data_IF_408236024934
#
_entry.id   IF_408236024934
#
_cell.length_a   1.000
_cell.length_b   1.000
_cell.length_c   1.000
_cell.angle_alpha   90.00
_cell.angle_beta   90.00
_cell.angle_gamma   90.00
#
_symmetry.space_group_name_H-M   'P 1'
#
loop_
_entity.id
_entity.type
_entity.pdbx_description
1 polymer ?
#
# COMPACT_ATOMS: atom_id res chain seq x y z
N UNK A 1 -19.88 -1.36 10.11
CA UNK A 1 -19.88 -0.14 11.22
C UNK A 1 -21.09 0.29 12.03
N UNK A 2 -20.89 0.79 13.04
CA UNK A 2 -21.85 1.32 13.67
C UNK A 2 -22.25 2.78 12.80
N UNK A 3 -23.50 2.82 12.47
CA UNK A 3 -24.38 3.97 12.32
C UNK A 3 -23.47 5.59 12.76
N UNK A 4 -23.27 5.53 14.17
CA UNK A 4 -22.66 6.73 14.20
C UNK A 4 -21.38 7.19 13.31
N UNK A 5 -20.45 6.31 13.32
CA UNK A 5 -19.13 6.67 11.95
C UNK A 5 -19.42 7.04 11.14
N UNK A 6 -21.10 6.13 10.71
CA UNK A 6 -21.10 7.10 8.86
C UNK A 6 -21.40 8.46 8.90
N UNK A 7 -22.38 8.54 9.87
CA UNK A 7 -22.86 9.82 9.98
C UNK A 7 -21.87 11.29 10.38
N UNK A 8 -20.59 10.73 11.14
CA UNK A 8 -19.47 11.47 10.94
C UNK A 8 -18.73 11.99 10.22
N UNK A 9 -18.80 11.06 8.90
CA UNK A 9 -18.06 11.48 8.18
C UNK A 9 -18.52 11.91 7.10
N UNK A 10 -20.21 11.87 7.30
CA UNK A 10 -21.35 12.58 5.87
C UNK A 10 -20.97 13.82 6.64
N UNK A 11 -21.01 14.12 8.04
CA UNK A 11 -21.15 15.33 8.23
C UNK A 11 -19.65 16.31 8.04
N UNK A 12 -18.71 15.73 7.88
CA UNK A 12 -17.48 16.17 7.93
C UNK A 12 -17.33 16.94 6.59
N UNK A 13 -18.06 16.23 5.40
CA UNK A 13 -18.19 16.54 4.20
C UNK A 13 -18.80 17.43 3.55
N UNK A 14 -19.97 17.30 4.43
CA UNK A 14 -21.30 18.27 4.15
C UNK A 14 -20.86 19.58 4.99
N UNK A 15 -20.00 19.73 5.88
CA UNK A 15 -19.29 21.15 6.42
C UNK A 15 -18.40 21.53 5.59
N UNK A 16 -17.67 21.02 4.59
CA UNK A 16 -16.65 21.31 3.90
C UNK A 16 -17.59 21.89 2.73
N UNK A 17 -18.41 21.34 2.14
CA UNK A 17 -19.65 21.97 1.30
C UNK A 17 -20.28 22.84 1.50
N UNK A 18 -20.42 23.43 2.72
CA UNK A 18 -21.41 24.33 3.29
C UNK A 18 -20.41 25.39 3.40
N UNK A 19 -19.06 25.54 3.13
CA UNK A 19 -18.31 26.53 3.61
C UNK A 19 -17.97 27.09 2.39
N UNK A 20 -18.00 26.67 1.34
CA UNK A 20 -18.20 27.18 -0.16
C UNK A 20 -19.25 27.55 -0.72
N UNK A 21 -19.92 28.23 0.39
CA UNK A 21 -22.02 29.12 0.39
C UNK A 21 -20.97 30.19 0.12
N UNK A 22 -20.40 30.91 -0.55
CA UNK A 22 -20.17 32.67 -0.71
C UNK A 22 -20.01 33.03 -2.07
N UNK A 23 -20.00 32.31 -3.23
CA UNK A 23 -20.30 32.77 -4.89
C UNK A 23 -20.79 32.12 -5.96
N UNK A 24 -22.14 33.26 -6.24
CA UNK A 24 -22.64 33.19 -7.23
C UNK A 24 -23.87 32.05 -7.72
N UNK A 25 -24.75 33.21 -7.78
CA UNK A 25 -26.32 32.89 -8.94
C UNK A 25 -26.65 31.22 -9.37
N UNK A 26 -27.74 31.05 -8.53
CA UNK A 26 -29.00 30.88 -9.08
C UNK A 26 -29.39 29.83 -10.25
N UNK A 27 -28.32 29.52 -11.05
CA UNK A 27 -29.31 28.86 -12.15
C UNK A 27 -28.12 27.35 -12.38
N UNK A 28 -27.05 27.09 -12.15
CA UNK A 28 -26.38 26.15 -12.59
C UNK A 28 -26.43 25.37 -11.46
N UNK A 29 -26.83 25.47 -10.14
CA UNK A 29 -26.86 24.36 -9.06
C UNK A 29 -27.21 22.90 -9.03
N UNK A 30 -28.23 22.99 -9.97
CA UNK A 30 -28.71 21.64 -10.33
C UNK A 30 -27.71 20.39 -11.14
N UNK A 31 -26.88 21.17 -11.86
CA UNK A 31 -26.18 20.15 -12.79
C UNK A 31 -24.98 19.65 -12.13
N UNK A 32 -24.07 21.00 -11.48
CA UNK A 32 -23.28 20.59 -10.70
C UNK A 32 -23.73 19.62 -9.36
N UNK A 33 -24.66 19.75 -8.59
CA UNK A 33 -24.76 18.89 -7.78
C UNK A 33 -25.01 17.53 -8.14
N UNK A 34 -25.47 17.10 -9.54
CA UNK A 34 -25.74 15.35 -10.04
C UNK A 34 -24.21 15.75 -10.48
N UNK A 35 -23.44 15.96 -10.88
CA UNK A 35 -22.20 16.11 -10.97
C UNK A 35 -21.13 15.44 -9.89
N UNK A 36 -21.23 16.40 -9.05
CA UNK A 36 -21.09 15.97 -7.83
C UNK A 36 -21.12 14.88 -7.17
N UNK A 37 -22.76 14.21 -7.44
CA UNK A 37 -23.00 13.17 -6.46
C UNK A 37 -22.73 12.26 -7.21
N UNK A 38 -22.63 11.90 -8.83
CA UNK A 38 -22.23 10.73 -9.62
C UNK A 38 -20.81 11.09 -9.10
N UNK A 39 -19.84 11.73 -9.33
CA UNK A 39 -18.60 11.58 -8.60
C UNK A 39 -18.41 10.85 -7.46
N UNK A 40 -19.38 11.66 -6.10
CA UNK A 40 -19.02 11.11 -4.91
C UNK A 40 -19.62 10.00 -5.10
N UNK A 41 -20.68 9.29 -5.61
CA UNK A 41 -20.90 8.16 -5.60
C UNK A 41 -19.88 6.97 -6.26
N UNK A 42 -19.54 7.62 -7.17
CA UNK A 42 -17.82 7.28 -7.53
C UNK A 42 -17.24 6.71 -7.07
N UNK A 43 -16.92 7.38 -6.25
CA UNK A 43 -15.92 7.43 -4.97
C UNK A 43 -16.36 7.14 -3.71
N UNK A 44 -17.72 6.83 -3.45
CA UNK A 44 -18.02 5.46 -2.25
C UNK A 44 -18.16 4.34 -2.96
N UNK A 45 -18.67 3.96 -3.81
CA UNK A 45 -18.33 2.80 -4.21
C UNK A 45 -17.00 2.15 -4.50
N UNK A 46 -15.87 3.08 -4.53
CA UNK A 46 -14.53 2.40 -4.71
C UNK A 46 -14.40 2.46 -3.28
N UNK A 47 -14.71 2.90 -2.21
CA UNK A 47 -14.29 2.78 -1.00
C UNK A 47 -15.48 1.73 -0.21
N UNK A 48 -16.67 1.24 -0.71
CA UNK A 48 -17.43 0.63 -0.08
C UNK A 48 -17.11 -1.06 -0.84
N UNK A 49 -16.38 -0.80 -2.37
CA UNK A 49 -15.62 -2.08 -2.91
C UNK A 49 -14.62 -3.00 -2.35
N UNK A 50 -13.66 -1.69 -1.67
CA UNK A 50 -12.40 -1.54 -1.10
C UNK A 50 -12.32 -2.42 0.37
N UNK A 51 -13.61 -2.26 1.18
CA UNK A 51 -13.64 -2.82 2.37
C UNK A 51 -14.65 -3.96 2.34
N UNK A 52 -15.85 -4.33 1.30
CA UNK A 52 -16.37 -5.98 0.84
C UNK A 52 -14.82 -6.99 1.08
N UNK A 53 -14.32 -6.43 0.35
CA UNK A 53 -12.70 -7.43 -0.13
C UNK A 53 -12.29 -7.66 1.23
N UNK A 54 -11.72 -6.27 2.13
CA UNK A 54 -11.67 -6.99 3.36
C UNK A 54 -12.23 -7.71 4.44
N UNK A 55 -13.30 -7.66 4.35
CA UNK A 55 -14.42 -8.60 5.32
C UNK A 55 -14.45 -10.24 4.38
N UNK A 56 -14.26 -10.36 3.35
CA UNK A 56 -14.56 -11.70 2.47
C UNK A 56 -12.82 -11.97 2.83
N UNK A 57 -11.90 -11.62 2.56
CA UNK A 57 -10.65 -12.24 2.68
C UNK A 57 -10.31 -12.31 4.50
N UNK A 58 -10.70 -11.70 5.37
CA UNK A 58 -10.83 -12.09 7.16
C UNK A 58 -11.60 -13.53 7.50
N UNK A 59 -12.51 -13.60 6.10
CA UNK A 59 -13.67 -15.24 7.53
C UNK A 59 -12.82 -16.09 6.43
N UNK A 60 -11.72 -16.23 5.65
CA UNK A 60 -10.99 -17.76 5.02
C UNK A 60 -9.88 -18.09 6.21
N UNK A 61 -9.43 -17.25 6.56
CA UNK A 61 -8.25 -17.29 7.20
C UNK A 61 -7.88 -17.83 8.61
N UNK A 62 -9.18 -18.31 9.34
CA UNK A 62 -9.01 -18.51 10.69
C UNK A 62 -9.47 -19.97 11.08
N UNK A 63 -9.43 -20.83 10.56
CA UNK A 63 -9.65 -22.40 10.50
C UNK A 63 -8.47 -23.22 10.27
N UNK A 64 -8.25 -23.94 11.64
CA UNK A 64 -6.92 -24.77 11.81
C UNK A 64 -5.86 -24.11 11.81
N UNK A 65 -5.53 -24.32 13.63
CA UNK A 65 -4.47 -24.74 14.27
C UNK A 65 -4.47 -24.92 15.64
N UNK A 66 -5.62 -25.79 16.50
CA UNK A 66 -5.36 -25.90 17.35
C UNK A 66 -4.64 -27.67 17.34
N UNK A 67 -3.32 -28.01 18.16
CA UNK A 67 -3.05 -29.51 17.90
C UNK A 67 -2.02 -29.17 18.47
N UNK A 68 -1.91 -29.40 19.84
CA UNK A 68 -1.01 -30.36 20.75
C UNK A 68 -0.02 -29.91 21.27
N UNK A 69 0.04 -29.45 22.72
CA UNK A 69 0.90 -29.68 23.63
C UNK A 69 0.68 -30.06 25.03
N UNK A 70 -0.06 -31.38 24.96
CA UNK A 70 -0.21 -31.88 26.32
C UNK A 70 0.85 -33.60 25.86
N UNK A 71 1.92 -33.17 26.95
CA UNK A 71 3.13 -34.57 26.92
C UNK A 71 2.79 -34.33 29.26
N UNK A 72 2.21 -35.13 29.36
CA UNK A 72 2.61 -35.51 30.85
C UNK A 72 3.70 -35.41 31.63
N UNK A 73 3.94 -35.07 32.61
CA UNK A 73 5.16 -35.47 33.97
C UNK A 73 4.13 -35.52 35.25
N UNK A 74 4.25 -36.52 35.83
CA UNK A 74 3.17 -36.41 37.56
C UNK A 74 3.85 -35.58 38.18
N UNK A 75 2.88 -35.94 39.93
CA UNK A 75 2.57 -35.29 40.73
C UNK A 75 3.88 -35.96 41.49
N UNK A 76 4.34 -34.72 42.57
CA UNK A 76 3.93 -34.20 44.03
C UNK A 76 5.55 -34.38 44.25
N UNK A 77 6.05 -33.64 45.59
CA UNK A 77 6.80 -33.75 46.71
C UNK A 77 7.34 -31.93 47.40
N UNK A 78 7.55 -32.08 48.43
CA UNK A 78 7.54 -31.27 49.63
C UNK A 78 8.74 -30.24 49.62
N UNK A 79 8.30 -28.85 49.68
CA UNK A 79 9.38 -27.69 50.37
C UNK A 79 10.33 -28.11 51.59
N UNK A 80 11.18 -27.35 51.71
CA UNK A 80 11.31 -25.39 51.49
C UNK A 80 12.89 -24.78 51.33
N UNK A 81 12.50 -23.37 51.01
CA UNK A 81 13.37 -22.64 50.99
C UNK A 81 14.65 -22.69 50.86
N UNK A 82 15.39 -21.44 49.39
CA UNK A 82 16.52 -20.72 50.09
C UNK A 82 16.47 -19.28 49.10
N UNK A 83 16.04 -18.68 49.43
CA UNK A 83 16.08 -17.56 48.75
C UNK A 83 17.62 -16.94 47.66
N UNK A 84 17.05 -16.97 46.34
CA UNK A 84 17.53 -16.23 45.54
C UNK A 84 17.16 -15.26 44.61
N UNK A 85 17.19 -13.99 45.16
CA UNK A 85 16.40 -13.06 44.46
C UNK A 85 17.66 -12.14 43.64
N UNK A 86 17.38 -12.35 42.23
CA UNK A 86 18.15 -11.24 41.70
C UNK A 86 19.03 -12.91 40.42
N UNK A 87 18.18 -13.11 39.66
CA UNK A 87 18.99 -13.78 38.11
C UNK A 87 17.56 -14.10 37.20
N UNK A 88 16.61 -13.46 36.64
CA UNK A 88 15.67 -13.54 36.01
C UNK A 88 16.25 -12.31 35.16
N UNK A 89 17.55 -12.76 34.24
CA UNK A 89 18.22 -12.60 32.88
C UNK A 89 17.70 -11.94 32.00
N UNK A 90 18.35 -10.51 32.16
CA UNK A 90 18.08 -9.38 31.17
C UNK A 90 17.62 -10.09 29.65
N UNK A 91 19.34 -10.95 29.20
CA UNK A 91 18.83 -11.99 28.32
C UNK A 91 17.51 -12.89 27.95
N UNK A 92 16.81 -13.29 28.89
CA UNK A 92 15.01 -13.49 28.58
C UNK A 92 14.19 -12.82 28.08
N UNK A 93 14.54 -11.21 28.56
CA UNK A 93 13.56 -10.23 27.94
C UNK A 93 13.92 -9.78 26.46
N UNK A 94 15.20 -9.64 26.55
CA UNK A 94 16.04 -9.01 25.24
C UNK A 94 15.81 -10.19 23.96
N UNK A 95 15.12 -11.43 24.22
CA UNK A 95 14.65 -12.58 23.90
C UNK A 95 13.52 -12.47 23.13
N UNK A 96 12.38 -12.53 24.47
CA UNK A 96 11.03 -11.73 23.89
C UNK A 96 10.68 -10.80 23.05
N UNK A 97 11.64 -9.84 23.34
CA UNK A 97 11.41 -8.35 22.35
C UNK A 97 12.04 -8.89 20.99
N UNK A 98 13.02 -9.53 20.72
CA UNK A 98 13.49 -9.30 19.26
C UNK A 98 12.50 -10.65 18.46
N UNK A 99 11.90 -11.63 19.35
CA UNK A 99 10.87 -12.50 18.80
C UNK A 99 9.36 -11.61 18.36
N UNK A 100 9.26 -10.84 19.53
CA UNK A 100 8.04 -9.83 19.13
C UNK A 100 8.09 -9.11 17.64
N UNK A 101 9.72 -8.87 17.64
CA UNK A 101 10.00 -8.14 16.31
C UNK A 101 9.88 -8.81 15.13
N UNK A 102 10.48 -9.92 15.21
CA UNK A 102 10.58 -11.07 14.19
C UNK A 102 8.83 -11.20 14.06
N UNK A 103 8.01 -11.39 14.25
CA UNK A 103 6.36 -11.54 13.98
C UNK A 103 5.86 -10.30 13.91
N UNK A 104 6.29 -9.14 14.16
CA UNK A 104 5.65 -7.98 13.46
C UNK A 104 6.33 -7.69 12.38
N UNK A 105 7.58 -7.84 11.95
CA UNK A 105 8.48 -7.70 11.01
C UNK A 105 7.37 -8.60 9.45
N UNK A 106 7.40 -9.95 9.82
CA UNK A 106 6.67 -11.23 9.39
C UNK A 106 5.48 -10.41 9.06
N UNK A 107 4.66 -10.12 9.49
CA UNK A 107 2.87 -10.24 9.08
C UNK A 107 2.92 -8.23 8.69
N UNK A 108 4.19 -7.41 8.87
CA UNK A 108 4.63 -6.20 7.93
C UNK A 108 4.61 -6.63 6.24
N UNK A 109 6.07 -7.84 6.85
CA UNK A 109 5.90 -8.00 4.81
C UNK A 109 4.47 -8.91 4.19
N UNK A 110 4.31 -10.03 5.05
CA UNK A 110 2.93 -10.25 4.35
C UNK A 110 1.77 -9.32 4.27
N UNK A 111 1.58 -8.51 4.87
CA UNK A 111 0.69 -7.90 5.08
C UNK A 111 0.79 -6.39 3.57
N UNK A 112 2.09 -6.28 3.06
CA UNK A 112 2.40 -5.75 2.15
C UNK A 112 2.22 -6.20 0.92
N UNK A 113 2.02 -5.42 -0.14
CA UNK A 113 1.34 -5.69 -1.53
C UNK A 113 2.45 -5.12 -2.32
N UNK A 114 2.90 -5.84 -2.95
CA UNK A 114 3.96 -5.42 -4.64
C UNK A 114 3.42 -4.41 -5.35
N UNK A 115 2.08 -4.13 -5.58
CA UNK A 115 1.41 -3.15 -6.35
C UNK A 115 1.38 -1.76 -5.96
N UNK A 116 1.79 -1.75 -4.36
CA UNK A 116 1.49 -0.39 -3.81
C UNK A 116 2.38 -0.27 -2.84
N UNK A 117 3.64 -1.20 -2.67
CA UNK A 117 4.61 -0.96 -1.42
C UNK A 117 5.91 -0.18 -2.28
N UNK A 118 6.64 0.33 -2.12
CA UNK A 118 7.70 1.00 -2.63
C UNK A 118 8.84 0.34 -2.03
N UNK A 119 9.81 0.38 -3.09
CA UNK A 119 10.63 -0.33 -2.64
C UNK A 119 11.76 -0.01 -1.65
N UNK A 120 11.71 1.23 -1.51
CA UNK A 120 12.25 1.93 -0.05
C UNK A 120 11.89 1.52 1.04
N UNK A 121 10.41 0.52 1.25
CA UNK A 121 9.67 0.31 1.95
C UNK A 121 10.18 -1.16 2.31
N UNK A 122 11.08 -1.49 1.04
CA UNK A 122 11.18 -3.04 1.10
C UNK A 122 13.08 -3.16 1.84
N UNK A 123 13.29 -2.02 0.98
CA UNK A 123 14.93 -1.22 1.68
C UNK A 123 15.01 -1.61 2.98
N UNK A 124 13.61 -0.77 3.90
CA UNK A 124 14.14 -0.68 5.55
C UNK A 124 13.48 -2.08 6.36
N UNK A 125 12.76 -2.85 5.18
CA UNK A 125 12.80 -4.30 6.03
C UNK A 125 13.72 -5.41 6.30
N UNK A 126 14.78 -4.91 4.62
CA UNK A 126 16.20 -5.54 4.65
C UNK A 126 16.62 -5.15 5.68
N UNK A 127 16.88 -3.92 6.00
CA UNK A 127 17.75 -3.41 7.02
C UNK A 127 17.42 -3.84 8.31
N UNK A 128 15.78 -3.96 8.66
CA UNK A 128 15.80 -4.76 9.97
C UNK A 128 15.79 -5.82 10.25
N UNK A 129 16.06 -6.58 8.95
CA UNK A 129 16.69 -7.98 9.37
C UNK A 129 17.92 -8.54 9.04
N UNK A 130 18.36 -7.27 8.93
CA UNK A 130 20.00 -7.87 9.10
C UNK A 130 20.28 -7.24 10.48
N UNK A 131 19.76 -6.08 11.29
CA UNK A 131 20.13 -5.79 12.81
C UNK A 131 19.98 -7.25 13.61
N UNK A 132 18.68 -7.79 13.02
CA UNK A 132 18.23 -9.15 13.47
C UNK A 132 19.55 -10.10 13.52
N UNK A 133 19.35 -10.12 12.73
CA UNK A 133 20.89 -11.06 12.13
C UNK A 133 21.47 -10.92 13.18
N UNK A 134 22.32 -9.61 13.25
CA UNK A 134 23.08 -8.95 13.59
C UNK A 134 23.34 -9.67 15.01
N UNK A 135 22.48 -8.87 16.09
CA UNK A 135 21.82 -9.15 17.10
C UNK A 135 21.54 -10.49 17.51
N UNK A 136 21.33 -11.47 16.73
CA UNK A 136 20.87 -12.97 16.68
C UNK A 136 22.23 -13.88 16.30
N UNK A 137 23.25 -13.40 16.23
CA UNK A 137 24.50 -14.56 15.55
C UNK A 137 24.69 -15.39 16.39
N UNK A 138 24.52 -15.81 17.59
CA UNK A 138 24.64 -16.59 18.35
C UNK A 138 23.53 -17.51 18.79
N UNK A 139 22.51 -17.06 18.17
CA UNK A 139 20.96 -17.76 18.52
C UNK A 139 20.15 -18.53 17.38
N UNK A 140 21.25 -20.08 17.05
CA UNK A 140 20.54 -20.93 15.61
C UNK A 140 18.72 -20.81 15.94
N UNK A 141 18.15 -21.00 16.67
CA UNK A 141 17.11 -21.15 16.83
C UNK A 141 16.13 -20.05 15.92
N UNK A 142 16.65 -19.08 15.81
CA UNK A 142 16.14 -17.80 15.16
C UNK A 142 16.56 -17.78 13.50
N UNK A 143 17.69 -18.38 13.13
CA UNK A 143 18.29 -18.00 11.57
C UNK A 143 17.31 -18.83 10.57
N UNK A 144 16.88 -19.77 11.59
CA UNK A 144 15.48 -20.31 10.42
C UNK A 144 14.25 -19.64 9.52
N UNK A 145 14.13 -18.73 10.70
CA UNK A 145 12.94 -17.98 11.06
C UNK A 145 13.22 -16.20 9.85
N UNK A 146 14.52 -16.06 10.50
CA UNK A 146 14.95 -15.10 9.41
C UNK A 146 15.17 -15.26 8.06
N UNK A 147 15.97 -16.34 7.82
CA UNK A 147 15.91 -16.68 6.31
C UNK A 147 14.52 -17.03 5.85
N UNK A 148 13.43 -17.62 6.50
CA UNK A 148 12.23 -17.67 5.87
C UNK A 148 11.68 -15.97 5.44
N UNK A 149 12.19 -15.31 6.52
CA UNK A 149 11.60 -13.58 5.77
C UNK A 149 11.98 -12.88 4.77
N UNK A 150 13.84 -13.65 4.81
CA UNK A 150 14.25 -13.17 3.85
C UNK A 150 13.82 -13.30 2.05
N UNK A 151 13.62 -14.81 2.41
CA UNK A 151 12.84 -15.27 0.95
C UNK A 151 11.43 -14.86 1.25
N UNK A 152 10.53 -14.53 1.73
CA UNK A 152 9.37 -14.04 1.79
C UNK A 152 9.44 -12.48 0.95
N UNK A 153 10.23 -11.65 1.69
CA UNK A 153 10.95 -10.48 1.11
C UNK A 153 11.25 -10.51 -0.20
N UNK A 154 12.72 -11.19 -0.71
CA UNK A 154 12.74 -11.45 -1.70
C UNK A 154 11.61 -11.75 -2.66
N UNK A 155 10.95 -12.56 -2.55
CA UNK A 155 9.51 -13.02 -3.46
C UNK A 155 8.75 -11.61 -3.66
N UNK A 156 8.70 -10.64 -2.64
CA UNK A 156 7.73 -9.51 -2.66
C UNK A 156 8.36 -8.17 -3.55
N UNK A 157 9.82 -8.09 -3.34
CA UNK A 157 10.60 -7.54 -4.11
C UNK A 157 10.69 -7.40 -5.88
N UNK A 158 10.39 -9.03 -5.61
CA UNK A 158 10.65 -9.68 -7.22
C UNK A 158 9.42 -9.57 -7.86
N UNK A 159 7.95 -9.75 -7.42
CA UNK A 159 7.07 -9.49 -7.86
C UNK A 159 6.67 -7.33 -8.04
N UNK A 160 7.45 -6.66 -7.17
CA UNK A 160 7.64 -5.47 -7.33
C UNK A 160 7.71 -4.68 -8.70
N UNK A 161 9.19 -5.41 -8.71
CA UNK A 161 9.92 -5.47 -9.64
C UNK A 161 9.23 -5.75 -11.51
N UNK A 162 8.33 -7.11 -11.35
CA UNK A 162 8.01 -7.12 -12.84
C UNK A 162 6.77 -6.09 -12.54
N UNK A 163 5.87 -5.59 -11.60
CA UNK A 163 4.64 -4.98 -11.69
C UNK A 163 5.01 -3.49 -11.95
N UNK A 164 6.40 -2.96 -11.98
CA UNK A 164 6.97 -1.94 -12.52
C UNK A 164 7.54 -1.89 -13.59
N UNK A 165 7.82 -3.11 -14.12
CA UNK A 165 8.49 -3.41 -15.75
C UNK A 165 6.81 -3.28 -16.75
N UNK A 166 6.21 -4.41 -15.90
CA UNK A 166 4.65 -4.51 -16.47
C UNK A 166 3.75 -2.49 -16.89
N UNK A 167 3.92 -1.99 -15.92
CA UNK A 167 3.58 -0.88 -16.25
C UNK A 167 4.69 0.13 -16.81
N UNK A 168 6.10 -0.07 -16.82
CA UNK A 168 6.79 1.02 -17.55
C UNK A 168 6.39 0.59 -19.13
N UNK A 169 5.81 -0.64 -19.50
CA UNK A 169 5.71 -1.10 -20.67
C UNK A 169 4.25 -0.13 -21.44
N UNK A 170 3.35 -0.59 -20.12
CA UNK A 170 1.60 0.10 -20.45
C UNK A 170 1.65 1.67 -19.95
N UNK A 171 2.65 2.31 -20.05
CA UNK A 171 2.88 3.51 -19.76
C UNK A 171 3.47 4.19 -21.26
N UNK A 172 4.64 3.49 -21.87
CA UNK A 172 4.82 3.75 -23.28
C UNK A 172 3.98 3.16 -24.49
N UNK A 173 2.73 2.54 -23.75
CA UNK A 173 1.89 2.37 -24.71
C UNK A 173 1.12 3.36 -25.13
N UNK A 174 0.47 3.82 -23.35
CA UNK A 174 -0.04 5.35 -23.74
C UNK A 174 0.69 6.21 -24.33
N UNK A 175 1.80 6.70 -23.61
CA UNK A 175 2.30 7.79 -24.79
C UNK A 175 2.50 7.40 -26.66
N UNK A 176 2.57 6.12 -26.71
CA UNK A 176 2.26 6.02 -28.10
C UNK A 176 1.08 6.24 -28.80
N UNK A 177 -0.30 6.24 -27.99
CA UNK A 177 -1.54 6.25 -28.07
C UNK A 177 -2.04 7.86 -28.27
N UNK A 178 -1.38 8.48 -27.09
CA UNK A 178 -1.32 9.93 -27.36
C UNK A 178 -0.06 10.48 -28.64
N UNK A 179 0.70 10.31 -28.68
CA UNK A 179 1.59 10.76 -30.14
C UNK A 179 0.53 9.99 -31.33
N UNK A 180 -0.19 9.06 -31.67
CA UNK A 180 -0.56 9.45 -32.67
C UNK A 180 -2.04 8.78 -32.93
N UNK A 181 -2.51 10.53 -31.88
CA UNK A 181 -4.25 10.61 -31.68
C UNK A 181 -4.57 11.44 -32.94
N UNK A 182 -5.06 10.79 -33.90
CA UNK A 182 -5.51 11.52 -35.28
C UNK A 182 -6.75 11.73 -34.57
N UNK A 183 -7.56 12.94 -35.07
CA UNK A 183 -8.83 13.86 -34.80
C UNK A 183 -9.46 14.51 -35.98
N UNK A 184 -10.57 14.61 -36.83
CA UNK A 184 -11.22 15.30 -38.00
C UNK A 184 -11.21 16.68 -36.99
N UNK A 185 -11.07 17.05 -35.78
CA UNK A 185 -11.02 18.48 -35.41
C UNK A 185 -9.95 18.80 -34.62
N UNK A 186 -9.42 19.86 -33.81
CA UNK A 186 -8.21 19.39 -32.74
C UNK A 186 -9.14 19.18 -31.36
N UNK A 187 -10.10 19.09 -31.59
CA UNK A 187 -10.69 18.91 -30.28
C UNK A 187 -11.17 17.35 -29.49
N UNK A 188 -11.77 17.11 -31.20
CA UNK A 188 -11.83 15.36 -31.22
C UNK A 188 -10.24 15.12 -30.43
N UNK A 189 -9.28 15.16 -31.11
CA UNK A 189 -8.07 14.74 -30.09
C UNK A 189 -7.70 15.40 -28.80
N UNK A 190 -8.00 16.45 -28.62
CA UNK A 190 -7.86 16.55 -27.13
C UNK A 190 -8.61 16.07 -26.16
N UNK A 191 -10.04 15.65 -26.81
CA UNK A 191 -10.78 14.43 -25.58
C UNK A 191 -10.58 12.96 -25.75
N UNK A 192 -9.83 12.59 -26.66
CA UNK A 192 -9.27 11.49 -26.80
C UNK A 192 -7.85 11.40 -25.72
N UNK A 193 -7.17 12.45 -26.14
CA UNK A 193 -5.70 12.33 -25.46
C UNK A 193 -6.26 12.57 -23.56
N UNK A 194 -7.14 13.02 -23.70
CA UNK A 194 -7.47 13.19 -22.33
C UNK A 194 -7.97 11.76 -21.50
N UNK A 195 -8.98 10.85 -22.28
CA UNK A 195 -8.96 10.04 -22.20
C UNK A 195 -7.89 9.09 -21.50
N UNK A 196 -6.96 9.11 -22.41
CA UNK A 196 -5.67 8.56 -22.10
C UNK A 196 -4.86 8.64 -20.85
N UNK A 197 -5.00 10.22 -21.17
CA UNK A 197 -4.11 10.47 -19.82
C UNK A 197 -4.93 10.36 -18.41
N UNK A 198 -6.45 10.56 -18.54
CA UNK A 198 -7.17 9.71 -17.18
C UNK A 198 -6.73 8.49 -16.85
N UNK A 199 -6.60 7.19 -17.75
CA UNK A 199 -6.28 5.87 -17.66
C UNK A 199 -4.97 5.78 -17.39
N UNK A 200 -3.90 6.89 -18.18
CA UNK A 200 -2.54 6.59 -16.91
C UNK A 200 -2.86 7.12 -15.50
N UNK A 201 -3.26 8.27 -15.51
CA UNK A 201 -3.57 8.89 -14.03
C UNK A 201 -3.93 7.64 -12.97
N UNK A 202 -5.23 6.78 -13.90
CA UNK A 202 -5.78 5.77 -13.02
C UNK A 202 -4.58 4.39 -12.33
N UNK A 203 -3.93 4.24 -13.53
CA UNK A 203 -2.31 3.05 -13.47
C UNK A 203 -1.74 3.68 -12.38
N UNK A 204 -1.05 5.01 -12.70
CA UNK A 204 -0.07 5.18 -11.49
C UNK A 204 -0.55 5.62 -10.10
N UNK A 205 -2.20 5.76 -9.83
CA UNK A 205 -2.43 5.76 -8.36
C UNK A 205 -2.59 4.03 -7.85
N UNK A 206 -3.37 3.26 -9.06
CA UNK A 206 -3.00 2.00 -8.53
C UNK A 206 -1.67 1.37 -8.13
N UNK A 207 -0.58 2.25 -8.52
CA UNK A 207 1.09 1.56 -8.47
C UNK A 207 1.60 2.66 -7.22
N UNK A 208 0.73 3.44 -6.70
CA UNK A 208 1.29 4.76 -5.97
C UNK A 208 2.61 5.23 -6.29
N UNK A 209 2.49 5.40 -7.65
CA UNK A 209 3.65 5.91 -8.02
C UNK A 209 3.31 8.13 -7.64
N UNK A 210 4.32 8.51 -8.35
CA UNK A 210 4.68 10.05 -7.50
C UNK A 210 4.24 10.89 -8.83
N UNK A 211 3.23 10.95 -9.60
CA UNK A 211 2.72 11.57 -10.64
C UNK A 211 2.14 13.34 -10.20
N UNK A 212 2.63 14.49 -10.71
CA UNK A 212 1.76 15.88 -10.60
C UNK A 212 0.62 15.57 -11.48
N UNK A 213 -0.59 15.55 -10.65
CA UNK A 213 -1.80 16.29 -11.14
C UNK A 213 -1.74 17.64 -10.58
N UNK A 214 -2.05 19.00 -11.87
CA UNK A 214 -2.42 20.14 -11.39
C UNK A 214 -3.60 20.03 -11.78
N UNK A 215 -4.21 20.35 -10.63
CA UNK A 215 -5.98 20.96 -10.47
C UNK A 215 -6.33 22.34 -11.27
N UNK A 216 -4.78 23.37 -12.03
CA UNK A 216 -5.54 24.47 -12.48
C UNK A 216 -6.02 24.06 -13.55
N UNK A 217 -7.47 24.89 -13.74
CA UNK A 217 -8.52 24.45 -14.38
C UNK A 217 -8.29 25.19 -16.23
N UNK A 218 -6.98 25.06 -16.25
CA UNK A 218 -5.98 26.00 -17.22
C UNK A 218 -5.57 25.26 -18.36
N UNK A 219 -5.05 24.04 -17.38
CA UNK A 219 -4.31 22.14 -18.36
C UNK A 219 -5.14 21.79 -19.50
N UNK A 220 -5.19 22.55 -20.65
CA UNK A 220 -5.04 21.69 -21.67
C UNK A 220 -5.31 20.03 -21.50
N UNK A 221 -6.47 19.21 -22.19
CA UNK A 221 -6.25 17.90 -21.48
C UNK A 221 -5.04 17.14 -22.31
N UNK A 222 -4.24 17.65 -22.88
CA UNK A 222 -3.34 16.86 -23.78
C UNK A 222 -1.87 17.24 -22.96
N UNK A 223 -1.70 18.12 -22.42
CA UNK A 223 -0.86 18.71 -21.32
C UNK A 223 -0.97 17.77 -19.78
N UNK A 224 -2.39 17.11 -19.64
CA UNK A 224 -2.73 16.57 -18.34
C UNK A 224 -1.98 14.96 -19.11
N UNK A 225 -2.06 14.39 -20.30
CA UNK A 225 -1.95 12.94 -20.22
C UNK A 225 -0.52 12.87 -20.98
N UNK A 226 0.18 13.99 -21.24
CA UNK A 226 1.66 14.19 -21.51
C UNK A 226 2.20 13.56 -20.06
N UNK A 227 1.77 14.88 -19.39
CA UNK A 227 2.61 15.07 -18.13
C UNK A 227 2.74 13.97 -17.12
N UNK A 228 1.05 12.89 -16.70
CA UNK A 228 1.12 11.83 -15.59
C UNK A 228 1.85 11.27 -16.67
N UNK A 229 2.20 10.60 -17.62
CA UNK A 229 2.99 9.52 -18.23
C UNK A 229 4.35 9.79 -18.73
N UNK A 230 4.60 10.77 -18.28
CA UNK A 230 6.06 11.46 -18.27
C UNK A 230 6.25 11.02 -16.41
N UNK A 231 5.69 11.78 -15.78
CA UNK A 231 6.12 11.74 -14.30
C UNK A 231 6.12 10.23 -13.71
N UNK A 232 4.77 9.15 -14.63
CA UNK A 232 4.45 8.25 -14.11
C UNK A 232 6.06 7.08 -14.60
N UNK A 233 6.55 7.30 -16.10
CA UNK A 233 8.13 6.74 -16.22
C UNK A 233 9.02 6.87 -15.85
N UNK A 234 9.18 8.08 -15.36
CA UNK A 234 10.26 9.04 -14.11
C UNK A 234 10.33 7.95 -13.28
N UNK A 235 9.24 8.44 -12.29
CA UNK A 235 8.74 7.31 -11.04
C UNK A 235 9.03 5.84 -10.99
N UNK A 236 8.78 5.53 -12.22
CA UNK A 236 8.94 3.57 -12.39
C UNK A 236 10.60 3.33 -12.39
N UNK A 237 11.37 4.37 -13.37
CA UNK A 237 12.59 4.48 -13.44
C UNK A 237 13.94 4.49 -12.41
N UNK A 238 13.21 5.66 -11.51
CA UNK A 238 13.77 5.84 -10.22
C UNK A 238 13.74 5.13 -9.16
N UNK A 239 12.55 4.21 -9.11
CA UNK A 239 12.02 3.60 -8.18
C UNK A 239 13.14 2.00 -8.77
N UNK A 240 13.34 1.69 -10.18
CA UNK A 240 13.71 0.50 -10.21
C UNK A 240 15.38 0.63 -10.26
N UNK A 241 16.03 1.64 -10.44
CA UNK A 241 17.10 2.10 -10.36
C UNK A 241 17.51 1.90 -8.87
N UNK A 242 16.89 2.33 -8.12
CA UNK A 242 17.21 1.87 -6.67
C UNK A 242 17.64 0.50 -6.12
N UNK A 243 16.91 -0.01 -6.88
CA UNK A 243 17.03 -1.65 -6.94
C UNK A 243 18.40 -2.67 -7.41
N UNK A 244 18.48 -1.93 -9.03
CA UNK A 244 20.20 -2.37 -9.79
C UNK A 244 20.90 -1.49 -9.06
N UNK A 245 21.35 -0.34 -8.18
CA UNK A 245 22.56 -0.27 -7.61
C UNK A 245 22.69 -0.57 -6.56
N UNK A 246 21.77 -1.75 -5.84
CA UNK A 246 22.41 -2.60 -5.02
C UNK A 246 23.00 -4.23 -5.42
N UNK A 247 22.76 -4.20 -6.75
CA UNK A 247 23.35 -5.25 -7.90
C UNK A 247 24.54 -5.54 -8.04
N UNK A 248 25.36 -3.41 -7.78
CA UNK A 248 26.71 -3.30 -8.06
C UNK A 248 27.60 -3.37 -6.63
#
# INVERSE_FOLDING_TARGET
MKKIMKIFIICTVFAMISSCKNYASDKNVKNLEQNSREQVEGFLDVLDSKYEIKDKELAGGFENFNGDLEGEVAMQGDQPQEQVDQGVSEDSKLKEELEKKIKELKEKIEKSNPKNTSFKTYCEYEKEIEELKEKLKDKEKFEKELETLEKALKEKIEKRKKELEDAQNKFKDFESQVKSTDGRTQGDQVKKQGQIGFQALKCAKELCLNVSYSSSTDTDSDQLAKKVIEDALKSIEEELKKLNNKEE
#
